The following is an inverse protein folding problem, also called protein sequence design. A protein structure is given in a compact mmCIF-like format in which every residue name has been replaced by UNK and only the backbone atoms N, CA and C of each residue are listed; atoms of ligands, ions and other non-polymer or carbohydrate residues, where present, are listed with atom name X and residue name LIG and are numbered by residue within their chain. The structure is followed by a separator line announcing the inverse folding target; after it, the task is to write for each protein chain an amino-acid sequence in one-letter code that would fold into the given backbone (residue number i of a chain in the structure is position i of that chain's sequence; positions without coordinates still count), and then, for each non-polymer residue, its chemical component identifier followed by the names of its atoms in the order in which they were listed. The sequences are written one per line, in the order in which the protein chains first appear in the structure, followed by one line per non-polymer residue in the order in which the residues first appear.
data_IF_416384787170
#
_entry.id   IF_416384787170
#
_cell.length_a   1.000
_cell.length_b   1.000
_cell.length_c   1.000
_cell.angle_alpha   90.00
_cell.angle_beta   90.00
_cell.angle_gamma   90.00
#
_symmetry.space_group_name_H-M   'P 1'
#
loop_
_entity.id
_entity.type
_entity.pdbx_description
1 polymer ?
#
# COMPACT_ATOMS: atom_id res chain seq x y z
N UNK A 1 2.84 -19.55 -0.66
CA UNK A 1 2.14 -19.32 -1.59
C UNK A 1 2.27 -18.94 -2.80
N UNK A 2 1.59 -19.27 -3.82
CA UNK A 2 2.00 -19.08 -5.55
C UNK A 2 0.99 -18.36 -5.97
N UNK A 3 1.93 -16.83 -6.20
CA UNK A 3 0.97 -15.92 -6.80
C UNK A 3 0.71 -16.09 -8.29
N UNK A 4 0.13 -16.12 -8.89
CA UNK A 4 -0.36 -16.14 -10.10
C UNK A 4 -0.17 -14.60 -10.80
N UNK A 5 0.35 -13.99 -11.56
CA UNK A 5 0.19 -12.90 -12.15
C UNK A 5 -0.76 -12.58 -12.95
N UNK A 6 -1.54 -11.38 -12.88
CA UNK A 6 -2.70 -11.28 -13.38
C UNK A 6 -4.31 -11.41 -13.20
N UNK A 7 -4.12 -12.48 -11.70
CA UNK A 7 -5.64 -12.87 -11.52
C UNK A 7 -6.17 -11.83 -10.41
N UNK A 8 -5.11 -10.82 -10.03
CA UNK A 8 -6.12 -9.64 -9.33
C UNK A 8 -6.69 -9.11 -10.02
N UNK A 9 -7.76 -8.27 -9.10
CA UNK A 9 -8.73 -7.19 -9.05
C UNK A 9 -9.12 -6.32 -8.35
N UNK A 10 -9.46 -5.26 -8.53
CA UNK A 10 -9.96 -3.92 -7.96
C UNK A 10 -11.60 -4.05 -8.07
N UNK A 11 -11.91 -4.16 -7.12
CA UNK A 11 -13.56 -4.26 -6.73
C UNK A 11 -14.53 -2.92 -5.73
N UNK A 12 -15.14 -2.62 -6.42
CA UNK A 12 -16.02 -1.45 -5.83
C UNK A 12 -17.44 -2.10 -5.19
N UNK A 13 -17.59 -1.84 -4.09
CA UNK A 13 -18.84 -2.83 -3.15
C UNK A 13 -19.59 -1.08 -2.67
N UNK A 14 -20.42 -1.27 -2.99
CA UNK A 14 -21.91 -0.16 -2.58
C UNK A 14 -22.91 -0.75 -1.57
N UNK A 15 -22.65 -0.74 -0.54
CA UNK A 15 -23.90 -1.81 0.19
C UNK A 15 -25.57 -1.60 -0.35
N UNK A 16 -25.85 -2.64 -0.75
CA UNK A 16 -27.21 -3.19 -1.50
C UNK A 16 -27.03 -3.27 -2.91
N UNK A 17 -25.74 -3.06 -3.29
CA UNK A 17 -25.85 -3.18 -4.96
C UNK A 17 -24.66 -4.19 -4.94
N UNK A 18 -24.82 -5.07 -6.43
CA UNK A 18 -23.91 -5.52 -6.70
C UNK A 18 -22.24 -5.43 -6.88
N UNK A 19 -21.49 -6.40 -6.62
CA UNK A 19 -20.08 -6.06 -6.68
C UNK A 19 -19.90 -5.51 -8.09
N UNK A 20 -18.95 -4.12 -8.24
CA UNK A 20 -18.12 -4.02 -9.59
C UNK A 20 -16.95 -4.35 -9.48
N UNK A 21 -16.87 -5.07 -10.59
CA UNK A 21 -15.04 -4.77 -11.04
C UNK A 21 -14.74 -4.07 -11.69
N UNK A 22 -13.54 -2.91 -11.01
CA UNK A 22 -12.73 -1.92 -11.22
C UNK A 22 -12.00 -1.90 -12.45
N UNK A 23 -11.18 -2.69 -12.18
CA UNK A 23 -9.93 -3.14 -13.06
C UNK A 23 -9.50 -4.38 -13.06
N UNK A 24 -8.85 -5.02 -13.33
CA UNK A 24 -8.96 -6.54 -13.86
C UNK A 24 -7.32 -6.60 -14.26
N UNK A 25 -6.74 -7.91 -14.44
CA UNK A 25 -5.15 -8.56 -14.48
C UNK A 25 -3.95 -7.70 -13.68
N UNK A 26 -4.85 -7.26 -11.97
CA UNK A 26 -3.39 -6.86 -11.39
C UNK A 26 -2.55 -8.05 -10.65
N UNK A 27 -1.92 -8.08 -9.97
CA UNK A 27 -1.26 -9.32 -9.55
C UNK A 27 -1.18 -9.47 -8.46
N UNK A 28 -1.12 -8.68 -7.21
CA UNK A 28 -1.05 -8.50 -5.88
C UNK A 28 -1.55 -7.07 -5.60
N UNK A 29 -2.84 -6.64 -5.94
CA UNK A 29 -2.97 -5.48 -5.66
C UNK A 29 -3.44 -5.53 -3.78
N UNK A 30 -2.65 -4.32 -3.33
CA UNK A 30 -2.07 -4.30 -1.82
C UNK A 30 -2.90 -2.93 -1.25
N UNK A 31 -2.44 -2.44 -0.84
CA UNK A 31 -2.42 -0.71 -0.28
C UNK A 31 -2.91 0.25 -0.86
N UNK A 32 -3.92 0.79 -0.72
CA UNK A 32 -5.07 1.88 -1.00
C UNK A 32 -5.39 2.69 -0.50
N UNK A 33 -5.60 4.14 -1.29
CA UNK A 33 -5.34 5.19 -0.91
C UNK A 33 -6.29 6.61 -1.47
N UNK A 34 -6.46 7.50 -1.01
CA UNK A 34 -6.94 8.93 -1.83
C UNK A 34 -6.34 10.03 -1.01
N UNK A 35 -5.85 10.82 -1.83
CA UNK A 35 -5.60 12.38 -1.15
C UNK A 35 -6.72 13.22 -1.15
N UNK A 36 -6.56 13.82 0.00
CA UNK A 36 -7.72 14.96 1.15
C UNK A 36 -8.73 15.52 0.36
N UNK A 37 -8.67 15.75 -0.81
CA UNK A 37 -9.73 16.36 -1.85
C UNK A 37 -10.67 15.44 -2.54
N UNK A 38 -10.20 13.85 -2.49
CA UNK A 38 -10.21 12.29 -3.67
C UNK A 38 -10.10 12.87 -4.85
N UNK A 39 -9.30 13.53 -5.37
CA UNK A 39 -9.13 13.50 -6.60
C UNK A 39 -8.21 12.75 -7.27
N UNK A 40 -7.45 12.06 -6.31
CA UNK A 40 -6.38 11.30 -6.93
C UNK A 40 -6.43 10.07 -6.28
N UNK A 41 -6.64 8.66 -6.82
CA UNK A 41 -6.29 7.60 -5.87
C UNK A 41 -5.21 6.84 -6.07
N UNK A 42 -4.73 6.13 -5.01
CA UNK A 42 -3.24 4.70 -5.32
C UNK A 42 -3.63 3.89 -4.93
N UNK A 43 -2.69 2.97 -5.46
CA UNK A 43 -2.64 1.23 -5.21
C UNK A 43 -1.21 0.77 -5.87
N UNK A 44 -0.84 0.31 -4.47
CA UNK A 44 0.14 -0.64 -4.66
C UNK A 44 -0.23 -2.02 -5.14
N UNK A 45 0.54 -2.35 -5.74
CA UNK A 45 0.53 -4.18 -6.47
C UNK A 45 2.22 -4.48 -5.75
N UNK A 46 2.60 -5.39 -4.73
CA UNK A 46 3.24 -5.87 -4.41
C UNK A 46 4.11 -6.70 -5.43
N UNK A 47 3.71 -7.05 -6.09
CA UNK A 47 4.36 -8.44 -7.40
C UNK A 47 4.66 -7.76 -8.37
N UNK A 48 4.28 -6.42 -9.04
CA UNK A 48 4.70 -5.62 -9.89
C UNK A 48 6.08 -4.77 -9.45
N UNK A 49 6.12 -4.67 -7.63
CA UNK A 49 6.84 -3.68 -6.94
C UNK A 49 6.69 -2.08 -7.63
N UNK A 50 5.37 -1.82 -7.52
CA UNK A 50 4.76 -0.52 -7.89
C UNK A 50 3.71 -0.25 -7.17
N UNK A 51 3.48 0.94 -6.84
CA UNK A 51 2.85 1.76 -6.31
C UNK A 51 1.97 2.59 -8.27
N UNK A 52 1.06 2.50 -8.30
CA UNK A 52 0.42 3.71 -9.56
C UNK A 52 -0.60 4.59 -8.71
N UNK A 53 -0.99 5.55 -9.89
CA UNK A 53 -1.80 6.73 -9.66
C UNK A 53 -3.12 6.58 -10.28
N UNK A 54 -3.91 7.18 -10.08
CA UNK A 54 -5.20 7.01 -10.95
C UNK A 54 -5.87 8.37 -10.66
N UNK A 55 -6.34 10.04 -11.62
CA UNK A 55 -7.20 10.30 -10.94
C UNK A 55 -8.67 9.58 -10.65
N UNK A 56 -9.37 10.41 -9.38
CA UNK A 56 -10.77 9.24 -8.70
C UNK A 56 -11.75 10.78 -9.18
N UNK A 57 -13.11 9.70 -9.36
CA UNK A 57 -14.10 10.33 -8.87
C UNK A 57 -15.46 9.93 -8.62
N UNK A 58 -16.11 10.25 -8.09
CA UNK A 58 -17.51 9.64 -7.41
C UNK A 58 -18.31 8.94 -7.93
N UNK A 59 -18.07 9.80 -9.46
CA UNK A 59 -19.41 8.83 -10.62
C UNK A 59 -19.74 7.54 -10.68
N UNK A 60 -20.65 7.32 -10.91
CA UNK A 60 -21.18 6.06 -10.67
C UNK A 60 -20.44 5.04 -11.88
N UNK A 61 -20.41 5.99 -12.84
CA UNK A 61 -19.25 4.99 -14.37
C UNK A 61 -17.91 5.31 -14.53
N UNK A 62 -17.43 6.04 -12.91
CA UNK A 62 -16.04 6.11 -12.87
C UNK A 62 -15.58 4.97 -13.10
N UNK A 63 -13.90 4.72 -13.82
CA UNK A 63 -13.12 3.45 -13.96
C UNK A 63 -11.40 4.20 -14.15
N UNK A 64 -11.07 3.68 -13.13
CA UNK A 64 -9.84 3.92 -12.97
C UNK A 64 -8.51 3.86 -13.98
N UNK A 65 -7.99 4.89 -14.47
CA UNK A 65 -6.95 4.83 -15.12
C UNK A 65 -5.41 4.93 -14.79
N UNK A 66 -4.65 4.05 -13.92
CA UNK A 66 -3.39 4.00 -13.59
C UNK A 66 -2.72 4.29 -14.22
N UNK A 67 -1.63 4.82 -13.75
CA UNK A 67 -0.22 4.74 -14.17
C UNK A 67 1.00 4.89 -13.31
N UNK A 68 2.10 4.54 -13.49
CA UNK A 68 2.57 4.27 -12.74
C UNK A 68 3.32 5.54 -11.54
N UNK A 69 3.35 5.43 -10.78
CA UNK A 69 3.59 6.64 -10.03
C UNK A 69 5.20 6.48 -9.42
N UNK A 70 5.89 5.40 -8.89
CA UNK A 70 6.88 4.70 -8.43
C UNK A 70 7.17 3.24 -8.36
N UNK A 71 8.21 2.86 -8.54
CA UNK A 71 8.82 1.55 -8.35
C UNK A 71 9.63 0.99 -7.22
N UNK A 72 9.36 0.07 -6.25
CA UNK A 72 10.25 0.41 -5.09
C UNK A 72 11.68 -1.01 -5.61
N UNK A 73 12.40 -0.49 -5.44
CA UNK A 73 13.57 -1.55 -5.40
C UNK A 73 14.30 -2.89 -4.92
N UNK A 74 13.84 -2.04 -3.30
CA UNK A 74 14.20 -2.88 -1.99
C UNK A 74 12.91 -3.37 -1.29
N UNK A 75 12.53 -4.35 -1.25
CA UNK A 75 11.24 -5.30 -0.55
C UNK A 75 10.05 -5.05 -1.84
N UNK A 76 9.13 -5.15 -1.17
CA UNK A 76 7.79 -4.98 -2.15
C UNK A 76 6.73 -3.62 -1.27
N UNK A 77 6.19 -3.05 -1.39
CA UNK A 77 4.90 -2.11 -1.74
C UNK A 77 3.94 -3.01 -1.10
N UNK A 78 3.34 -2.68 0.37
CA UNK A 78 2.24 -3.34 1.19
C UNK A 78 1.06 -2.49 1.20
N UNK A 79 0.98 -2.16 2.53
CA UNK A 79 -0.42 -1.27 2.72
C UNK A 79 -0.01 0.04 2.81
N UNK A 80 -0.94 1.12 2.46
CA UNK A 80 -0.45 2.49 2.50
C UNK A 80 -1.37 3.42 3.46
N UNK A 81 -1.03 4.68 3.27
CA UNK A 81 -1.53 5.56 4.12
C UNK A 81 -1.50 7.51 3.15
N UNK A 82 -2.64 7.87 2.94
CA UNK A 82 -2.13 9.80 2.55
C UNK A 82 -2.41 10.19 3.63
N UNK A 83 -1.65 11.40 3.56
CA UNK A 83 -1.09 12.50 4.30
C UNK A 83 -2.25 13.53 4.14
N UNK A 84 -2.35 14.66 4.97
CA UNK A 84 -2.90 15.75 4.53
C UNK A 84 -2.77 16.59 3.37
N UNK A 85 -0.84 16.25 3.54
CA UNK A 85 -0.39 17.10 2.27
C UNK A 85 0.10 16.03 1.01
N UNK A 86 -1.19 14.79 0.76
CA UNK A 86 -1.45 14.44 0.12
C UNK A 86 0.22 13.47 -0.57
N UNK A 87 0.73 13.65 0.65
CA UNK A 87 1.82 12.49 0.42
C UNK A 87 1.44 10.74 0.71
N UNK A 88 2.38 9.94 -0.02
CA UNK A 88 1.65 8.36 0.09
C UNK A 88 2.72 8.23 1.69
N UNK A 89 2.19 7.38 2.32
CA UNK A 89 3.32 6.67 3.59
C UNK A 89 3.46 5.34 3.53
N UNK A 90 3.56 4.66 2.52
CA UNK A 90 4.29 3.16 1.93
C UNK A 90 4.97 2.38 2.81
N UNK A 91 4.06 1.39 3.71
CA UNK A 91 4.51 0.04 4.49
C UNK A 91 5.47 -0.77 3.12
N UNK A 92 6.80 -1.07 3.32
CA UNK A 92 7.63 -1.88 2.82
C UNK A 92 7.87 -3.17 3.13
N UNK A 93 7.24 -4.24 2.68
CA UNK A 93 7.45 -5.23 3.61
C UNK A 93 8.95 -5.67 2.68
N UNK A 94 9.51 -6.04 3.50
CA UNK A 94 10.79 -6.94 3.58
C UNK A 94 12.15 -6.10 3.05
N UNK A 95 11.43 -4.84 3.66
CA UNK A 95 12.24 -3.32 3.39
C UNK A 95 12.59 -2.72 4.83
N UNK A 96 12.22 -3.39 5.93
CA UNK A 96 12.26 -2.96 6.74
C UNK A 96 12.14 -1.34 7.58
N UNK A 97 11.35 -0.73 6.55
CA UNK A 97 10.62 0.51 6.44
C UNK A 97 9.21 0.76 6.19
N UNK A 98 8.85 2.45 6.55
CA UNK A 98 8.70 2.76 5.94
C UNK A 98 8.76 4.12 4.82
N UNK A 99 8.23 4.41 3.55
CA UNK A 99 8.49 5.52 2.97
C UNK A 99 7.29 6.81 3.09
N UNK A 100 8.05 7.54 2.85
CA UNK A 100 7.21 8.92 2.55
C UNK A 100 7.54 9.26 1.01
N UNK A 101 6.09 9.38 -0.05
CA UNK A 101 6.41 9.65 -1.03
C UNK A 101 6.01 10.75 -1.66
N UNK A 102 6.16 11.28 -2.52
CA UNK A 102 5.14 13.06 -2.79
C UNK A 102 4.29 12.17 -3.97
N UNK A 103 3.66 13.17 -3.92
CA UNK A 103 2.03 13.02 -4.89
C UNK A 103 2.95 12.95 -6.45
N UNK A 104 4.23 13.20 -6.81
CA UNK A 104 4.98 13.08 -8.00
C UNK A 104 5.77 11.84 -7.62
N UNK A 105 5.73 11.02 -6.90
CA UNK A 105 6.52 9.77 -6.89
C UNK A 105 8.02 9.95 -6.22
N UNK A 106 8.78 11.39 -5.60
CA UNK A 106 9.40 11.28 -5.42
C UNK A 106 9.89 10.58 -3.63
N UNK A 107 10.29 9.93 -3.35
CA UNK A 107 11.04 9.06 -1.92
C UNK A 107 11.21 10.87 -1.02
N UNK A 108 10.56 11.31 -0.05
CA UNK A 108 11.21 12.45 0.73
C UNK A 108 11.91 11.62 1.98
N UNK A 109 11.16 10.84 2.45
CA UNK A 109 11.93 10.20 3.62
C UNK A 109 11.65 9.13 3.99
N UNK A 110 12.46 8.05 4.69
CA UNK A 110 12.86 6.98 4.98
C UNK A 110 12.48 6.55 6.76
N UNK A 111 11.33 5.63 7.00
CA UNK A 111 11.45 5.30 8.52
C UNK A 111 11.50 4.33 8.80
N UNK A 112 13.23 4.03 9.64
CA UNK A 112 13.45 2.49 9.71
C UNK A 112 12.68 1.79 10.55
N UNK A 113 12.26 0.18 10.68
CA UNK A 113 11.89 -0.02 12.11
C UNK A 113 12.63 -1.16 12.22
N UNK A 114 12.83 -1.56 13.32
CA UNK A 114 14.15 -3.04 14.02
C UNK A 114 12.83 -4.19 13.50
N UNK A 115 12.06 -4.69 12.71
CA UNK A 115 11.18 -5.55 11.75
C UNK A 115 11.34 -5.66 10.40
N UNK A 116 11.52 -6.66 9.87
CA UNK A 116 11.82 -6.92 8.02
C UNK A 116 10.77 -6.67 7.62
N UNK A 117 9.20 -6.96 7.92
CA UNK A 117 8.10 -6.84 7.38
C UNK A 117 7.22 -5.32 7.75
N UNK A 118 7.29 -3.88 7.97
CA UNK A 118 5.70 -3.44 7.98
C UNK A 118 5.09 -3.74 6.70
N UNK A 119 3.92 -4.09 6.94
CA UNK A 119 2.79 -4.01 6.43
C UNK A 119 1.88 -3.42 5.90
N UNK A 120 1.68 -2.37 6.94
CA UNK A 120 0.37 -1.46 6.49
C UNK A 120 0.86 -0.10 7.55
N UNK A 121 -0.25 0.65 7.40
CA UNK A 121 0.13 1.80 8.07
C UNK A 121 -1.25 2.50 8.25
N UNK A 122 -1.38 3.43 9.44
CA UNK A 122 -2.61 4.41 9.29
C UNK A 122 -2.15 5.53 9.79
N UNK A 123 -3.04 6.38 9.82
CA UNK A 123 -3.30 7.50 11.00
C UNK A 123 -4.47 7.53 11.89
N UNK A 124 -3.79 7.92 13.37
CA UNK A 124 -4.45 8.28 13.78
C UNK A 124 -5.62 10.03 13.91
N UNK A 125 -6.06 10.32 14.67
CA UNK A 125 -7.01 11.70 14.59
C UNK A 125 -6.01 12.69 14.98
N UNK A 126 -5.56 12.42 15.94
CA UNK A 126 -4.09 12.87 16.30
C UNK A 126 -2.88 13.34 15.61
N UNK A 127 -2.96 12.71 14.42
CA UNK A 127 -1.60 12.49 13.39
C UNK A 127 -0.63 11.62 13.87
N UNK A 128 -0.73 10.93 14.14
CA UNK A 128 0.18 9.92 15.14
C UNK A 128 0.26 8.53 14.20
N UNK A 129 1.55 8.22 13.37
CA UNK A 129 1.30 7.12 12.29
C UNK A 129 1.49 5.65 13.03
N UNK A 130 0.51 5.16 13.08
CA UNK A 130 0.68 3.65 13.90
C UNK A 130 1.17 2.69 12.25
N UNK A 131 2.50 1.90 12.66
CA UNK A 131 2.32 0.82 11.93
C UNK A 131 2.45 -0.73 11.96
N UNK A 132 1.53 -1.49 11.37
CA UNK A 132 2.18 -2.87 11.50
C UNK A 132 2.82 -3.66 10.94
N UNK A 133 3.42 -4.51 11.65
CA UNK A 133 4.37 -5.50 10.67
C UNK A 133 3.74 -6.73 10.87
N UNK A 134 4.37 -8.18 10.48
CA UNK A 134 4.13 -9.27 10.00
C UNK A 134 5.26 -9.90 10.40
N UNK A 135 5.28 -11.23 10.71
CA UNK A 135 6.06 -12.53 10.98
C UNK A 135 6.23 -13.85 9.96
N UNK A 136 5.54 -13.33 8.81
CA UNK A 136 4.63 -14.11 7.63
C UNK A 136 6.12 -14.53 7.16
N UNK A 137 6.40 -16.43 7.31
CA UNK A 137 7.58 -16.90 6.75
C UNK A 137 8.83 -16.30 7.12
N UNK A 138 9.07 -15.86 8.41
CA UNK A 138 10.44 -15.43 9.25
C UNK A 138 10.44 -16.76 10.32
N UNK A 139 11.89 -16.83 9.92
CA UNK A 139 12.56 -18.10 11.07
C UNK A 139 12.23 -18.03 12.37
N UNK A 140 12.17 -18.91 13.34
CA UNK A 140 12.25 -18.77 15.03
C UNK A 140 14.02 -18.14 15.03
N UNK A 141 14.68 -18.79 14.62
CA UNK A 141 16.21 -17.68 14.88
C UNK A 141 16.33 -16.70 13.90
N UNK A 142 15.83 -15.85 13.34
CA UNK A 142 15.50 -14.57 12.47
C UNK A 142 14.50 -13.52 13.92
N UNK A 143 13.62 -13.93 13.72
CA UNK A 143 12.87 -13.78 15.22
C UNK A 143 13.37 -13.18 16.79
N UNK A 144 14.42 -14.32 16.84
CA UNK A 144 15.22 -13.57 18.06
C UNK A 144 16.10 -12.07 17.78
N UNK A 145 16.09 -11.67 16.42
CA UNK A 145 16.37 -10.79 16.22
C UNK A 145 15.49 -9.66 16.22
N UNK A 146 13.96 -10.24 16.16
CA UNK A 146 13.00 -9.36 15.41
C UNK A 146 12.07 -9.05 16.35
N UNK A 147 12.20 -8.77 17.70
CA UNK A 147 11.33 -9.15 19.11
C UNK A 147 9.77 -8.63 18.50
N UNK A 148 9.82 -7.73 18.26
CA UNK A 148 8.42 -6.52 17.91
C UNK A 148 7.76 -7.10 16.54
N UNK A 149 8.64 -8.07 15.56
CA UNK A 149 7.87 -8.54 14.43
C UNK A 149 6.65 -8.99 14.80
N UNK A 150 5.48 -8.57 13.88
CA UNK A 150 4.32 -9.15 14.48
C UNK A 150 3.25 -8.18 15.27
N UNK A 151 3.90 -7.13 16.02
CA UNK A 151 3.68 -6.31 16.65
C UNK A 151 3.24 -4.61 15.70
N UNK A 152 1.83 -3.88 16.31
CA UNK A 152 1.40 -2.82 16.16
C UNK A 152 2.51 -1.73 16.65
#
# INVERSE_FOLDING_TARGET
MDFETGKGKLHRWEGGKDDKVMVENMSLPNGIGWNSDNSLMYLADSMTKKVYVSDFDLADDFVPKFRELISIDSGVPDGLAVDMDGCIWLAVWGGSRVSKISPQGKILEEHHFPVAQPSSCAFGSDGTLYVTSARAGISEAELLNQPLAGSL
#
